data_IF_696477596027
#
_entry.id   IF_696477596027
#
_cell.length_a   1.000
_cell.length_b   1.000
_cell.length_c   1.000
_cell.angle_alpha   90.00
_cell.angle_beta   90.00
_cell.angle_gamma   90.00
#
_symmetry.space_group_name_H-M   'P 1'
#
loop_
_entity.id
_entity.type
_entity.pdbx_description
1 polymer ?
#
# COMPACT_ATOMS: atom_id res chain seq x y z
N UNK A 1 -21.15 -16.32 -2.16
CA UNK A 1 -19.92 -15.55 -1.25
C UNK A 1 -19.04 -14.38 -1.34
N UNK A 2 -18.44 -14.55 -2.75
CA UNK A 2 -17.67 -13.71 -3.65
C UNK A 2 -18.25 -12.08 -3.85
N UNK A 3 -19.53 -12.45 -3.94
CA UNK A 3 -20.32 -11.12 -4.60
C UNK A 3 -20.58 -9.96 -3.24
N UNK A 4 -20.03 -10.62 -1.75
CA UNK A 4 -20.63 -9.50 -0.98
C UNK A 4 -19.71 -9.53 -0.25
N UNK A 5 -18.28 -10.43 0.09
CA UNK A 5 -17.12 -10.56 0.54
C UNK A 5 -16.11 -9.16 0.14
N UNK A 6 -15.83 -8.37 1.22
CA UNK A 6 -14.63 -7.23 1.23
C UNK A 6 -13.46 -7.97 0.68
N UNK A 7 -12.96 -7.85 -0.67
CA UNK A 7 -11.46 -7.79 -0.83
C UNK A 7 -11.15 -6.90 -0.82
N UNK A 8 -9.76 -6.92 -0.33
CA UNK A 8 -8.28 -6.09 -0.35
C UNK A 8 -7.45 -6.15 -1.51
N UNK A 9 -7.00 -5.26 -1.62
CA UNK A 9 -5.41 -4.98 -2.58
C UNK A 9 -4.44 -5.02 -1.60
N UNK A 10 -3.08 -5.27 -2.01
CA UNK A 10 -1.70 -5.24 -2.17
C UNK A 10 -0.83 -5.23 -2.80
N UNK A 11 0.57 -4.50 -2.31
CA UNK A 11 2.06 -4.62 -2.98
C UNK A 11 3.17 -4.70 -2.45
N UNK A 12 3.81 -5.37 -2.75
CA UNK A 12 5.26 -5.99 -2.71
C UNK A 12 6.29 -4.63 -2.17
N UNK A 13 6.65 -4.61 -1.01
CA UNK A 13 7.98 -3.67 -0.97
C UNK A 13 9.34 -4.39 -0.39
N UNK A 14 10.10 -3.83 -1.06
CA UNK A 14 11.70 -4.34 -0.44
C UNK A 14 12.15 -3.37 1.54
N UNK A 15 11.29 -2.57 1.30
CA UNK A 15 11.66 -2.01 2.84
C UNK A 15 10.15 -1.07 3.23
N UNK A 16 9.98 -2.11 4.16
CA UNK A 16 8.81 -1.03 5.44
C UNK A 16 9.03 -0.23 5.78
N UNK A 17 9.74 0.17 6.80
CA UNK A 17 10.16 1.87 6.97
C UNK A 17 10.45 2.79 5.99
N UNK A 18 10.85 2.28 5.02
CA UNK A 18 11.15 3.61 3.57
C UNK A 18 9.45 3.64 3.55
N UNK A 19 8.89 3.19 2.77
CA UNK A 19 7.62 2.62 2.36
C UNK A 19 6.58 3.53 3.24
N UNK A 20 6.83 3.18 4.53
CA UNK A 20 5.75 3.93 6.01
C UNK A 20 6.39 5.73 5.85
N UNK A 21 7.65 5.93 5.46
CA UNK A 21 8.23 6.88 5.88
C UNK A 21 7.57 8.26 3.82
N UNK A 22 7.69 7.35 3.04
CA UNK A 22 7.12 7.66 1.87
C UNK A 22 5.44 7.86 1.92
N UNK A 23 4.72 7.30 2.15
CA UNK A 23 3.28 6.78 1.94
C UNK A 23 2.99 7.84 3.11
N UNK A 24 3.43 7.82 4.30
CA UNK A 24 2.63 8.44 5.83
C UNK A 24 3.31 9.86 5.95
N UNK A 25 4.74 10.08 5.09
CA UNK A 25 5.37 11.47 5.26
C UNK A 25 5.03 12.28 4.55
N UNK A 26 5.59 11.65 3.09
CA UNK A 26 6.09 12.58 1.74
C UNK A 26 4.58 12.65 1.00
N UNK A 27 3.74 11.73 1.41
CA UNK A 27 2.19 11.52 0.52
C UNK A 27 1.33 11.86 1.46
N UNK A 28 1.50 12.16 2.81
CA UNK A 28 0.51 12.33 3.97
C UNK A 28 -0.46 11.59 3.74
N UNK A 29 -0.53 10.39 3.42
CA UNK A 29 -1.50 9.30 3.62
C UNK A 29 -1.65 8.92 5.54
N UNK A 30 -2.96 8.63 6.05
CA UNK A 30 -2.85 7.49 6.92
C UNK A 30 -2.69 6.18 7.13
N UNK A 31 -1.20 5.80 7.75
CA UNK A 31 -0.52 4.42 7.66
C UNK A 31 -0.97 3.90 9.31
N UNK A 32 -1.07 3.03 9.00
CA UNK A 32 -1.27 1.74 10.06
C UNK A 32 0.33 0.49 9.58
N UNK A 33 0.72 0.29 11.19
CA UNK A 33 1.66 -0.89 11.07
C UNK A 33 1.24 -1.92 11.91
N UNK A 34 1.20 -2.85 11.45
CA UNK A 34 0.58 -4.24 12.06
C UNK A 34 1.97 -5.30 11.60
N UNK A 35 2.17 -6.00 12.66
CA UNK A 35 3.47 -7.74 12.43
C UNK A 35 4.30 -7.27 10.97
N UNK A 36 4.88 -6.57 10.77
CA UNK A 36 5.73 -5.77 10.03
C UNK A 36 5.40 -5.90 8.22
N UNK A 37 3.90 -5.12 8.85
CA UNK A 37 3.42 -4.89 7.16
C UNK A 37 2.70 -3.22 7.84
N UNK A 38 2.65 -2.70 6.11
CA UNK A 38 1.98 -1.34 6.31
C UNK A 38 0.49 -1.35 5.80
N UNK A 39 -0.30 -1.13 6.47
CA UNK A 39 -1.83 -0.43 5.57
C UNK A 39 -2.33 1.09 5.02
N UNK A 40 -1.92 1.19 3.85
CA UNK A 40 -3.02 2.69 4.03
C UNK A 40 -4.01 2.66 3.74
N UNK A 41 -4.93 3.98 4.17
CA UNK A 41 -5.68 3.68 4.25
C UNK A 41 -6.57 4.88 3.47
N UNK A 42 -7.18 4.27 2.49
CA UNK A 42 -7.41 5.29 1.18
C UNK A 42 -8.98 5.11 1.02
N UNK A 43 -9.34 6.38 0.52
CA UNK A 43 -10.48 6.63 0.88
C UNK A 43 -11.36 6.06 0.12
N UNK A 44 -12.94 6.00 0.91
CA UNK A 44 -13.39 5.09 0.15
C UNK A 44 -13.57 3.56 0.80
N UNK A 45 -12.96 3.20 1.95
CA UNK A 45 -12.76 1.45 2.74
C UNK A 45 -12.00 0.89 1.38
N UNK A 46 -11.26 1.58 0.93
CA UNK A 46 -10.18 0.65 0.15
C UNK A 46 -8.61 0.69 0.64
N UNK A 47 -8.84 -0.18 2.35
CA UNK A 47 -7.45 -0.26 2.17
C UNK A 47 -6.38 -1.58 1.72
N UNK A 48 -5.27 -0.65 1.56
CA UNK A 48 -4.45 -1.36 0.48
C UNK A 48 -2.86 -2.05 1.40
N UNK A 49 -2.50 -3.24 1.35
CA UNK A 49 -1.97 -3.37 1.69
C UNK A 49 -0.22 -3.86 1.51
N UNK A 50 0.74 -3.36 1.87
CA UNK A 50 2.33 -3.48 1.58
C UNK A 50 2.44 -4.15 2.51
N UNK A 51 3.19 -5.03 1.94
CA UNK A 51 3.79 -6.30 2.44
C UNK A 51 5.36 -6.67 2.03
N UNK A 52 6.30 -6.94 3.30
CA UNK A 52 7.78 -7.00 2.52
C UNK A 52 7.68 -8.33 1.82
N UNK A 53 8.63 -8.38 0.94
CA UNK A 53 9.22 -9.77 0.22
C UNK A 53 10.47 -10.65 0.30
N UNK A 54 11.10 -9.44 1.41
CA UNK A 54 12.51 -10.15 2.00
C UNK A 54 13.34 -10.54 0.58
N UNK A 55 14.28 -11.38 0.63
CA UNK A 55 15.35 -11.21 -0.08
C UNK A 55 14.85 -11.91 -1.52
N UNK A 56 13.00 -12.21 -2.28
CA UNK A 56 12.14 -12.18 -2.93
C UNK A 56 11.89 -11.09 -4.01
N UNK A 57 11.81 -10.25 -3.12
CA UNK A 57 11.03 -8.69 -3.53
C UNK A 57 12.07 -8.32 -4.77
N UNK A 58 11.36 -7.83 -6.43
CA UNK A 58 11.85 -7.62 -6.87
C UNK A 58 11.45 -5.99 -7.59
N UNK A 59 11.86 -5.54 -7.79
CA UNK A 59 10.73 -4.15 -8.43
C UNK A 59 9.50 -4.37 -9.30
N UNK A 60 8.65 -4.17 -9.43
CA UNK A 60 7.28 -4.67 -9.99
C UNK A 60 7.61 -4.20 -11.21
N UNK A 61 7.67 -5.30 -12.42
CA UNK A 61 7.95 -4.50 -14.08
C UNK A 61 5.91 -3.90 -14.39
N UNK A 62 5.34 -4.35 -13.35
CA UNK A 62 3.87 -3.88 -13.32
C UNK A 62 3.09 -3.82 -12.10
N UNK A 63 2.85 -2.67 -11.56
CA UNK A 63 1.98 -3.06 -10.00
C UNK A 63 1.48 -0.79 -10.00
N UNK A 64 0.28 -0.95 -10.09
CA UNK A 64 -0.30 0.33 -10.39
C UNK A 64 -1.25 0.64 -8.95
N UNK A 65 -0.89 1.97 -8.18
CA UNK A 65 -1.68 2.27 -7.77
C UNK A 65 -1.46 4.36 -7.97
N UNK A 66 -2.70 4.69 -8.57
CA UNK A 66 -2.71 5.89 -8.91
C UNK A 66 -3.51 6.76 -8.39
N UNK A 67 -3.45 8.22 -7.79
CA UNK A 67 -3.95 9.23 -7.16
C UNK A 67 -4.58 9.92 -8.13
N UNK A 68 -5.54 10.60 -8.29
CA UNK A 68 -6.49 11.46 -9.32
C UNK A 68 -6.10 12.83 -8.59
N UNK A 69 -5.52 14.16 -8.93
CA UNK A 69 -5.16 14.96 -8.34
C UNK A 69 -5.64 16.39 -9.38
N UNK A 70 -5.88 17.75 -8.54
CA UNK A 70 -6.41 18.43 -9.85
C UNK A 70 -5.50 19.21 -10.51
N UNK A 71 -3.97 18.97 -10.10
CA UNK A 71 -2.67 19.58 -10.99
C UNK A 71 -1.82 18.64 -10.83
N UNK A 72 -0.72 18.48 -11.93
CA UNK A 72 0.48 18.26 -12.29
C UNK A 72 1.63 18.85 -12.31
#
# INVERSE_FOLDING_TARGET
>A
MFKTTKAFSGFSVDDIPRAREFYGETLGLEVSEENGMLTLHIAGDRDTLVYPKGDDHTPASFTILNFPVDDI
#
